data_IF_298202346594
#
_entry.id   IF_298202346594
#
_cell.length_a   1.000
_cell.length_b   1.000
_cell.length_c   1.000
_cell.angle_alpha   90.00
_cell.angle_beta   90.00
_cell.angle_gamma   90.00
#
_symmetry.space_group_name_H-M   'P 1'
#
loop_
_entity.id
_entity.type
_entity.pdbx_description
1 polymer ?
#
# COMPACT_ATOMS: atom_id res chain seq x y z
N UNK A 1 22.57 -6.62 -13.66
CA UNK A 1 23.44 -5.34 -12.66
C UNK A 1 22.67 -5.22 -11.17
N UNK A 2 23.60 -5.57 -9.99
CA UNK A 2 22.70 -5.18 -9.09
C UNK A 2 23.41 -4.46 -8.24
N UNK A 3 22.35 -2.64 -8.12
CA UNK A 3 23.41 -1.68 -7.23
C UNK A 3 22.80 -2.04 -5.84
N UNK A 4 24.35 -1.73 -4.66
CA UNK A 4 24.10 -1.85 -3.22
C UNK A 4 23.61 -0.49 -2.91
N UNK A 5 22.81 -0.47 -1.87
CA UNK A 5 22.50 1.09 -1.45
C UNK A 5 22.81 0.83 0.18
N UNK A 6 23.02 1.66 0.54
CA UNK A 6 23.40 1.86 2.02
C UNK A 6 22.29 1.79 2.91
N UNK A 7 22.87 0.96 3.58
CA UNK A 7 21.70 0.40 5.06
C UNK A 7 20.98 1.98 5.55
N UNK A 8 21.43 2.73 5.78
CA UNK A 8 20.79 3.71 6.63
C UNK A 8 20.01 4.77 5.42
N UNK A 9 20.79 5.05 3.99
CA UNK A 9 20.03 5.29 3.36
C UNK A 9 18.35 5.11 2.94
N UNK A 10 18.60 3.43 2.81
CA UNK A 10 17.65 3.03 2.52
C UNK A 10 16.31 2.79 3.68
N UNK A 11 16.58 3.22 4.83
CA UNK A 11 15.80 3.34 6.22
C UNK A 11 15.29 4.56 5.96
N UNK A 12 16.31 5.50 5.95
CA UNK A 12 15.55 7.23 5.29
C UNK A 12 14.48 7.32 4.65
N UNK A 13 15.24 6.39 3.91
CA UNK A 13 13.55 6.42 2.17
C UNK A 13 12.58 5.43 2.75
N UNK A 14 12.65 4.69 3.84
CA UNK A 14 11.38 3.89 4.66
C UNK A 14 10.38 5.07 4.76
N UNK A 15 11.35 5.94 5.88
CA UNK A 15 10.86 6.67 6.86
C UNK A 15 9.77 8.01 5.94
N UNK A 16 11.04 8.24 4.76
CA UNK A 16 10.06 9.32 4.02
C UNK A 16 8.84 8.88 3.38
N UNK A 17 9.04 7.63 3.14
CA UNK A 17 8.09 6.73 2.02
C UNK A 17 6.72 6.69 2.82
N UNK A 18 7.04 6.63 4.35
CA UNK A 18 5.44 6.20 5.53
C UNK A 18 5.27 7.43 5.77
N UNK A 19 5.97 8.45 6.16
CA UNK A 19 5.29 10.02 6.40
C UNK A 19 4.80 10.10 5.03
N UNK A 20 4.98 10.25 4.01
CA UNK A 20 4.46 10.31 2.96
C UNK A 20 2.96 10.08 2.69
N UNK A 21 2.62 8.91 3.12
CA UNK A 21 1.35 8.43 2.87
C UNK A 21 0.50 9.22 4.41
N UNK A 22 0.80 9.94 5.32
CA UNK A 22 -0.14 10.45 6.13
C UNK A 22 -0.49 11.81 5.45
N UNK A 23 0.26 12.28 4.65
CA UNK A 23 -0.27 13.73 4.01
C UNK A 23 -1.41 13.56 2.77
N UNK A 24 -2.14 13.93 3.10
CA UNK A 24 -3.12 14.18 1.93
C UNK A 24 -2.44 14.81 0.37
N UNK A 25 -1.41 15.66 0.17
CA UNK A 25 -0.99 16.18 -0.33
C UNK A 25 -0.69 15.40 -1.28
N UNK A 26 0.64 14.67 -0.92
CA UNK A 26 1.24 13.40 -1.87
C UNK A 26 0.49 12.43 -1.90
N UNK A 27 -0.69 11.62 -1.42
CA UNK A 27 -1.56 10.97 -2.03
C UNK A 27 -2.48 11.52 -3.35
N UNK A 28 -2.90 12.54 -3.07
CA UNK A 28 -3.76 13.12 -4.22
C UNK A 28 -3.07 13.72 -5.59
N UNK A 29 -1.15 14.31 -5.43
CA UNK A 29 -0.49 14.37 -6.18
C UNK A 29 -0.63 13.10 -7.09
N UNK A 30 0.36 11.98 -6.06
CA UNK A 30 -0.10 10.96 -7.02
C UNK A 30 -0.75 10.48 -7.85
N UNK A 31 -2.70 10.79 -7.88
CA UNK A 31 -3.59 10.47 -8.59
C UNK A 31 -4.29 9.69 -7.90
N UNK A 32 -4.42 9.38 -6.35
CA UNK A 32 -5.29 8.32 -5.67
C UNK A 32 -6.31 9.34 -5.52
N UNK A 33 -7.81 8.46 -5.36
CA UNK A 33 -9.08 9.14 -5.51
C UNK A 33 -9.43 9.01 -3.93
N UNK A 34 -9.67 10.18 -3.32
CA UNK A 34 -9.65 9.95 -1.42
C UNK A 34 -10.26 11.27 -1.05
N UNK A 35 -11.30 11.48 -2.37
CA UNK A 35 -12.70 12.81 -1.66
C UNK A 35 -13.63 12.20 -0.55
N UNK A 36 -13.86 11.20 -0.61
CA UNK A 36 -14.73 10.49 0.54
C UNK A 36 -13.79 10.33 1.66
N UNK A 37 -12.59 9.97 1.50
CA UNK A 37 -11.57 9.54 3.00
C UNK A 37 -11.61 10.73 3.96
N UNK A 38 -11.83 10.54 5.27
CA UNK A 38 -11.98 11.29 6.17
C UNK A 38 -10.33 12.17 6.45
N UNK A 39 -9.64 10.46 6.79
CA UNK A 39 -8.22 10.88 7.82
C UNK A 39 -7.46 9.93 7.03
N UNK A 40 -6.14 10.43 7.07
CA UNK A 40 -5.12 9.59 6.00
C UNK A 40 -4.07 9.55 7.09
N UNK A 41 -3.05 8.60 7.55
CA UNK A 41 -3.12 7.40 7.23
C UNK A 41 -4.70 6.84 7.79
N UNK A 42 -5.06 5.57 6.68
CA UNK A 42 -6.38 4.91 7.48
C UNK A 42 -6.06 3.56 8.13
N UNK A 43 -6.34 4.11 9.20
CA UNK A 43 -6.14 2.70 10.55
C UNK A 43 -7.21 1.91 10.45
N UNK A 44 -7.00 0.46 10.71
CA UNK A 44 -8.37 -0.53 10.34
C UNK A 44 -8.30 -1.47 12.07
N UNK A 45 -8.94 -1.78 12.44
CA UNK A 45 -8.82 -2.96 13.80
C UNK A 45 -8.17 -4.22 12.66
N UNK A 46 -7.72 -4.97 13.79
CA UNK A 46 -6.90 -6.23 13.05
C UNK A 46 -7.89 -7.55 12.83
N UNK A 47 -9.47 -6.94 12.40
CA UNK A 47 -10.60 -7.88 11.81
C UNK A 47 -10.43 -7.98 10.49
N UNK A 48 -9.58 -7.09 9.94
CA UNK A 48 -9.20 -6.66 8.68
C UNK A 48 -8.78 -8.03 8.05
N UNK A 49 -7.44 -8.76 8.55
CA UNK A 49 -6.25 -9.47 8.61
C UNK A 49 -7.26 -10.94 8.43
N UNK A 50 -8.23 -11.11 9.00
CA UNK A 50 -8.96 -12.57 8.86
C UNK A 50 -10.29 -12.20 7.83
N UNK A 51 -10.50 -11.49 7.20
CA UNK A 51 -11.33 -11.55 6.41
C UNK A 51 -10.60 -12.44 4.81
N UNK A 52 -11.52 -13.76 4.76
CA UNK A 52 -11.68 -14.49 3.65
C UNK A 52 -12.05 -14.06 2.34
N UNK A 53 -13.15 -13.35 1.88
CA UNK A 53 -14.04 -13.55 1.20
C UNK A 53 -13.47 -12.23 0.37
N UNK A 54 -13.24 -11.57 -0.99
CA UNK A 54 -13.37 -10.64 -1.84
C UNK A 54 -14.17 -9.39 -1.43
N UNK A 55 -15.79 -9.95 -1.74
CA UNK A 55 -17.22 -9.33 -1.12
C UNK A 55 -16.89 -8.80 0.14
N UNK A 56 -16.30 -9.16 1.18
CA UNK A 56 -16.23 -8.18 2.61
C UNK A 56 -15.47 -7.52 2.41
N UNK A 57 -14.14 -7.67 2.09
CA UNK A 57 -13.27 -6.54 1.56
C UNK A 57 -13.47 -5.86 0.84
N UNK A 58 -14.68 -5.33 -0.02
CA UNK A 58 -15.20 -4.56 -0.91
C UNK A 58 -16.01 -3.95 -0.25
N UNK A 59 -16.82 -4.20 1.24
CA UNK A 59 -17.84 -4.07 1.76
C UNK A 59 -16.91 -3.22 2.58
N UNK A 60 -15.56 -3.15 3.30
CA UNK A 60 -15.17 -2.33 4.35
C UNK A 60 -14.34 -1.45 3.24
N UNK A 61 -14.06 -1.67 2.03
CA UNK A 61 -13.09 -0.18 1.19
C UNK A 61 -14.82 0.72 0.34
N UNK A 62 -15.78 0.39 0.74
CA UNK A 62 -16.89 1.10 0.10
C UNK A 62 -17.25 1.70 1.62
N UNK A 63 -17.43 1.68 2.82
CA UNK A 63 -17.55 1.91 4.04
C UNK A 63 -16.24 3.24 4.61
N UNK A 64 -14.78 3.01 4.00
CA UNK A 64 -13.74 3.58 4.28
C UNK A 64 -13.75 4.95 2.80
N UNK A 65 -14.55 4.62 1.97
CA UNK A 65 -15.09 5.53 0.95
C UNK A 65 -13.47 5.49 -0.14
N UNK A 66 -13.17 4.73 -0.07
CA UNK A 66 -11.34 4.03 -1.09
C UNK A 66 -12.06 3.38 -2.01
N UNK A 67 -13.54 2.72 -1.94
CA UNK A 67 -13.78 2.09 -3.28
C UNK A 67 -13.58 2.28 -4.56
N UNK A 68 -13.87 3.64 -4.79
CA UNK A 68 -13.52 4.53 -5.84
C UNK A 68 -12.11 4.37 -6.65
N UNK A 69 -10.93 4.68 -5.72
CA UNK A 69 -9.74 4.39 -6.33
C UNK A 69 -9.17 3.04 -7.11
N UNK A 70 -9.72 2.16 -6.26
CA UNK A 70 -9.84 0.53 -7.17
C UNK A 70 -10.38 0.44 -8.10
N UNK A 71 -11.65 1.15 -8.21
CA UNK A 71 -12.25 1.53 -9.73
C UNK A 71 -11.58 1.94 -10.66
N UNK A 72 -10.94 3.13 -10.12
CA UNK A 72 -10.13 4.13 -11.03
C UNK A 72 -9.07 3.16 -11.62
N UNK A 73 -8.51 2.25 -10.77
CA UNK A 73 -7.47 1.31 -11.00
C UNK A 73 -7.95 -0.39 -11.99
N UNK A 74 -9.16 -0.33 -11.47
CA UNK A 74 -9.65 -1.10 -12.77
C UNK A 74 -9.36 -0.53 -14.27
N UNK A 75 -10.43 0.78 -14.09
CA UNK A 75 -10.89 1.25 -15.79
C UNK A 75 -9.45 1.42 -16.19
N UNK A 76 -8.23 1.96 -15.71
CA UNK A 76 -7.05 2.18 -16.16
C UNK A 76 -6.19 0.90 -16.73
N UNK A 77 -6.54 -0.40 -16.46
CA UNK A 77 -6.12 -1.28 -16.79
C UNK A 77 -6.39 -0.98 -18.54
N UNK A 78 -4.71 -1.43 -18.96
CA UNK A 78 -4.42 -1.16 -20.52
C UNK A 78 -3.50 -2.13 -20.65
N UNK A 79 -3.25 -2.62 -22.23
CA UNK A 79 -2.51 -3.38 -23.13
C UNK A 79 -1.59 -2.83 -23.14
N UNK A 80 -0.18 -2.97 -22.37
CA UNK A 80 1.30 -2.08 -22.53
C UNK A 80 1.50 -2.43 -24.51
N UNK A 81 2.14 -1.11 -24.43
CA UNK A 81 2.38 -0.81 -26.24
C UNK A 81 3.76 -1.63 -25.80
N UNK A 82 4.15 -1.87 -27.52
CA UNK A 82 5.16 -1.84 -28.09
C UNK A 82 5.96 -4.03 -27.80
N UNK A 83 7.33 -4.00 -27.87
CA UNK A 83 7.51 -5.66 -27.70
C UNK A 83 6.97 -6.50 -26.45
N UNK A 84 6.53 -5.65 -25.04
CA UNK A 84 6.92 -5.94 -23.67
C UNK A 84 5.55 -6.80 -24.09
N UNK A 85 4.82 -6.74 -24.68
CA UNK A 85 3.13 -7.71 -24.86
C UNK A 85 3.55 -8.95 -24.89
N UNK A 86 4.83 -9.17 -26.38
CA UNK A 86 5.29 -10.34 -26.01
C UNK A 86 6.03 -11.44 -25.57
N UNK A 87 6.62 -10.16 -24.55
CA UNK A 87 7.41 -10.88 -23.35
C UNK A 87 6.72 -11.43 -22.52
N UNK A 88 5.40 -11.84 -22.33
CA UNK A 88 4.56 -12.06 -21.17
C UNK A 88 4.04 -11.15 -20.12
N UNK A 89 4.63 -9.79 -20.40
CA UNK A 89 3.77 -8.71 -19.62
C UNK A 89 2.61 -7.46 -20.54
N UNK A 90 1.53 -8.43 -20.90
CA UNK A 90 1.12 -7.75 -21.80
C UNK A 90 0.24 -6.54 -21.03
N UNK A 91 0.09 -7.15 -20.00
CA UNK A 91 -1.04 -5.79 -19.28
C UNK A 91 -0.15 -4.68 -18.26
N UNK A 92 -0.89 -3.08 -18.05
CA UNK A 92 -0.26 -2.49 -17.71
C UNK A 92 -1.41 -2.03 -16.45
N UNK A 93 -1.33 -2.53 -15.39
CA UNK A 93 -2.37 -2.16 -14.19
C UNK A 93 -1.44 -0.61 -13.53
N UNK A 94 -1.99 0.02 -13.24
CA UNK A 94 -1.93 0.99 -11.58
C UNK A 94 -1.86 0.55 -10.10
N UNK A 95 -1.11 1.18 -9.82
CA UNK A 95 -1.28 0.89 -8.50
C UNK A 95 -2.52 1.90 -7.27
N UNK A 96 -3.16 0.81 -6.60
CA UNK A 96 -4.34 1.56 -5.97
C UNK A 96 -3.46 2.02 -4.63
N UNK A 97 -4.40 0.81 -3.64
CA UNK A 97 -4.69 0.70 -2.30
C UNK A 97 -3.58 -0.41 -2.39
N UNK A 98 -2.22 -0.03 -0.75
CA UNK A 98 -1.72 -0.81 -0.06
C UNK A 98 -1.98 -1.25 0.91
N UNK A 99 -2.53 -2.69 1.36
CA UNK A 99 -2.96 -3.08 2.94
C UNK A 99 -1.83 -3.34 3.47
N UNK A 100 -1.11 -3.25 4.54
CA UNK A 100 -0.57 -3.00 5.66
C UNK A 100 -0.93 -4.07 6.57
N UNK A 101 -0.26 -5.48 6.85
CA UNK A 101 -0.90 -6.29 8.37
C UNK A 101 -0.28 -6.17 9.60
N UNK A 102 -0.49 -6.45 10.18
CA UNK A 102 0.51 -7.20 11.18
C UNK A 102 1.14 -8.83 10.77
N UNK A 103 0.12 -9.54 10.55
CA UNK A 103 0.28 -10.78 10.19
C UNK A 103 -1.05 -11.25 9.02
N UNK A 104 -0.91 -12.11 7.79
CA UNK A 104 -1.67 -12.39 6.77
C UNK A 104 -2.65 -13.67 7.62
N UNK A 105 -4.05 -13.22 8.25
CA UNK A 105 -4.50 -14.58 8.68
C UNK A 105 -5.87 -14.67 7.21
N UNK A 106 -5.63 -14.96 5.98
CA UNK A 106 -6.88 -15.01 5.29
C UNK A 106 -6.50 -13.58 4.21
N UNK A 107 -6.52 -11.93 4.72
CA UNK A 107 -6.76 -10.96 3.62
C UNK A 107 -6.05 -11.30 2.65
N UNK A 108 -4.66 -11.67 2.55
CA UNK A 108 -3.99 -11.68 1.17
C UNK A 108 -4.32 -12.79 0.28
N UNK A 109 -5.37 -13.45 0.35
CA UNK A 109 -6.98 -14.24 -0.77
C UNK A 109 -7.44 -13.61 -1.06
N UNK A 110 -7.90 -12.65 0.32
CA UNK A 110 -9.50 -11.85 0.00
C UNK A 110 -9.07 -10.73 -1.02
N UNK A 111 -8.37 -10.53 -1.17
CA UNK A 111 -7.87 -9.07 -1.79
C UNK A 111 -7.15 -9.17 -3.02
N UNK A 112 -6.19 -10.50 -3.10
CA UNK A 112 -5.25 -10.90 -4.15
C UNK A 112 -6.31 -10.59 -5.45
N UNK A 113 -7.36 -10.80 -5.44
CA UNK A 113 -8.41 -10.21 -7.00
C UNK A 113 -8.88 -9.17 -7.09
N UNK A 114 -8.39 -7.92 -6.77
CA UNK A 114 -8.92 -7.00 -6.80
C UNK A 114 -7.51 -6.34 -7.20
N UNK A 115 -8.08 -5.37 -8.34
CA UNK A 115 -7.08 -4.92 -9.36
C UNK A 115 -5.91 -3.65 -8.57
N UNK A 116 -4.85 -3.95 -8.39
CA UNK A 116 -3.98 -2.58 -7.79
C UNK A 116 -4.01 -2.62 -6.45
N UNK A 117 -4.76 -3.80 -5.68
CA UNK A 117 -4.72 -3.68 -4.60
C UNK A 117 -3.22 -4.93 -3.70
N UNK A 118 -2.28 -4.27 -3.19
CA UNK A 118 -1.51 -5.42 -2.70
C UNK A 118 -1.65 -5.19 -0.91
N UNK A 119 -1.71 -6.84 -0.88
CA UNK A 119 -1.27 -6.67 0.81
C UNK A 119 -0.05 -6.92 1.49
N UNK A 120 0.90 -6.78 2.53
CA UNK A 120 1.98 -6.78 2.96
C UNK A 120 2.05 -7.09 4.76
N UNK A 121 3.05 -7.49 4.95
CA UNK A 121 3.29 -8.05 6.49
C UNK A 121 4.16 -6.78 6.50
N UNK A 122 3.62 -6.13 8.10
CA UNK A 122 4.34 -4.59 8.54
C UNK A 122 6.18 -5.61 8.76
N UNK A 123 6.27 -6.47 8.67
CA UNK A 123 7.36 -6.97 8.32
C UNK A 123 8.38 -7.15 7.75
N UNK A 124 7.57 -7.25 6.48
CA UNK A 124 8.33 -7.24 5.03
C UNK A 124 7.74 -5.62 4.33
N UNK A 125 7.50 -4.37 4.95
CA UNK A 125 7.21 -3.25 4.29
C UNK A 125 8.47 -3.21 3.97
N UNK A 126 8.76 -2.39 2.84
CA UNK A 126 9.63 -1.89 1.67
C UNK A 126 9.45 -0.78 0.81
N UNK A 127 10.04 0.10 0.29
CA UNK A 127 10.34 1.41 -0.21
C UNK A 127 9.51 1.18 -1.24
N UNK A 128 9.61 0.28 -2.41
CA UNK A 128 9.14 0.09 -3.22
C UNK A 128 7.62 -0.09 -3.65
N UNK A 129 6.67 -0.79 -2.29
CA UNK A 129 5.48 -0.64 -2.09
C UNK A 129 4.86 0.18 -1.50
N UNK A 130 5.33 1.01 -1.06
CA UNK A 130 5.11 2.54 -0.50
C UNK A 130 5.02 3.54 -1.32
N UNK A 131 6.39 3.86 -2.39
CA UNK A 131 6.30 4.75 -3.43
C UNK A 131 6.96 4.19 -4.94
N UNK A 132 6.14 3.27 -5.15
CA UNK A 132 6.31 3.00 -6.01
C UNK A 132 6.75 3.72 -7.49
N UNK A 133 7.70 3.36 -8.30
CA UNK A 133 7.96 4.31 -9.13
C UNK A 133 8.82 5.70 -8.84
N UNK A 134 9.40 5.49 -7.94
CA UNK A 134 10.16 6.88 -6.88
C UNK A 134 9.18 7.80 -6.36
N UNK A 135 7.89 7.67 -6.90
CA UNK A 135 6.97 8.74 -6.38
C UNK A 135 6.68 8.47 -5.00
N UNK A 136 6.44 9.03 -3.82
CA UNK A 136 6.11 8.96 -2.60
C UNK A 136 4.29 9.27 -2.74
N UNK A 137 3.48 8.62 -1.45
CA UNK A 137 2.08 8.76 -1.26
C UNK A 137 0.97 8.22 -1.60
N UNK A 138 1.47 6.84 -1.41
CA UNK A 138 0.72 5.76 -2.04
C UNK A 138 -0.57 5.60 -1.07
N UNK A 139 -1.30 5.14 -1.25
CA UNK A 139 -2.81 5.41 -0.65
C UNK A 139 -3.07 3.78 0.74
N UNK A 140 -2.87 4.03 1.84
CA UNK A 140 -2.20 2.81 2.32
C UNK A 140 -3.38 2.68 3.72
N UNK A 141 -3.55 1.42 4.03
CA UNK A 141 -4.40 1.21 4.92
C UNK A 141 -3.70 0.50 6.06
N UNK A 142 -3.77 0.91 7.55
CA UNK A 142 -2.56 0.09 8.38
C UNK A 142 -3.79 -0.62 9.33
N UNK A 143 -3.16 -2.01 9.72
CA UNK A 143 -4.07 -2.79 10.58
C UNK A 143 -2.96 -1.93 12.43
N UNK A 144 -4.02 -2.31 13.66
CA UNK A 144 -3.58 -1.35 14.58
C UNK A 144 -2.36 -2.58 14.95
N UNK A 145 -1.97 -3.35 14.88
CA UNK A 145 -1.00 -4.35 14.94
C UNK A 145 -0.14 -4.15 14.25
N UNK A 146 -0.41 -3.37 12.81
CA UNK A 146 0.73 -3.32 12.03
C UNK A 146 1.58 -2.10 12.12
N UNK A 147 1.06 -0.91 12.95
CA UNK A 147 1.73 0.18 13.49
C UNK A 147 2.98 -0.59 14.61
N UNK A 148 2.03 -0.96 15.73
CA UNK A 148 3.09 -1.61 16.47
C UNK A 148 4.31 -2.55 16.52
N UNK A 149 4.05 -2.94 15.21
CA UNK A 149 5.34 -3.80 14.44
C UNK A 149 6.17 -2.59 13.39
N UNK A 150 5.71 -1.29 13.16
CA UNK A 150 6.34 -0.35 12.40
C UNK A 150 7.14 -0.02 13.83
N UNK A 151 6.48 0.68 14.73
CA UNK A 151 6.75 0.97 15.92
C UNK A 151 7.85 0.45 16.04
N UNK A 152 8.01 -1.11 16.63
CA UNK A 152 8.68 -1.91 17.34
C UNK A 152 10.59 -1.93 16.00
N UNK A 153 9.84 -1.68 14.34
CA UNK A 153 10.51 -1.73 13.76
C UNK A 153 11.68 -0.97 12.92
N UNK A 154 11.02 0.14 13.60
CA UNK A 154 11.41 1.53 13.07
C UNK A 154 12.17 2.41 14.07
N UNK A 155 11.31 2.08 15.46
CA UNK A 155 11.72 3.04 16.58
C UNK A 155 13.02 2.97 17.67
N UNK A 156 14.07 2.67 17.10
CA UNK A 156 15.44 2.29 17.08
C UNK A 156 15.72 4.02 17.88
N UNK A 157 15.57 4.48 18.08
CA UNK A 157 15.67 6.12 18.21
C UNK A 157 15.30 6.63 19.64
N UNK A 158 13.99 6.16 20.64
CA UNK A 158 13.62 6.62 22.17
C UNK A 158 14.79 5.78 22.66
N UNK A 159 16.10 5.94 22.63
CA UNK A 159 17.19 6.41 23.72
C UNK A 159 18.14 7.59 23.65
N UNK A 160 17.55 8.26 24.09
CA UNK A 160 17.61 9.90 24.18
C UNK A 160 17.65 9.73 25.89
N UNK A 161 18.67 9.50 26.99
CA UNK A 161 18.67 9.65 28.36
C UNK A 161 18.73 11.25 28.33
#
# INVERSE_FOLDING_TARGET
IHERINRKEKRLALFSAIAATAYRFFVQTRGHKIDNVKELPIIVTDELEELSKTSDVRRVFEALGIWEDVERARKRVRIRAGKGKMRGRRYKKPKSVLIVVGKDRGIGKAARNMVGVDVVEARNLNVELLAPGGHPGRLTVYTQTALAVLEEKLGGGSNEQ
#
